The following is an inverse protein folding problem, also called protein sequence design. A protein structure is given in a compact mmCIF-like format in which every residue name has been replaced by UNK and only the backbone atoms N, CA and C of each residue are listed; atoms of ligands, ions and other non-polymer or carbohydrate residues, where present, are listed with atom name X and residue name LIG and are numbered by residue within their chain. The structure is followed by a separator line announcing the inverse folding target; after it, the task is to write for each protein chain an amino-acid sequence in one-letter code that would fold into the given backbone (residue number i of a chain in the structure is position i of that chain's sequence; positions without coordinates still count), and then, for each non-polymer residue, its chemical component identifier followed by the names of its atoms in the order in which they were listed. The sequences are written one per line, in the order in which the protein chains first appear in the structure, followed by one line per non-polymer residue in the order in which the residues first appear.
data_IF_556736090337
#
_entry.id   IF_556736090337
#
_cell.length_a   1.000
_cell.length_b   1.000
_cell.length_c   1.000
_cell.angle_alpha   90.00
_cell.angle_beta   90.00
_cell.angle_gamma   90.00
#
_symmetry.space_group_name_H-M   'P 1'
#
loop_
_entity.id
_entity.type
_entity.pdbx_description
1 polymer ?
#
# COMPACT_ATOMS: atom_id res chain seq x y z
N UNK A 1 18.49 1.17 -17.21
CA UNK A 1 18.63 0.94 -18.83
C UNK A 1 17.44 0.64 -19.34
N UNK A 2 15.99 0.31 -18.48
CA UNK A 2 14.69 0.79 -18.76
C UNK A 2 14.13 1.72 -19.05
N UNK A 3 14.37 2.81 -18.00
CA UNK A 3 13.73 4.12 -18.31
C UNK A 3 14.52 4.61 -19.53
N UNK A 4 15.77 4.63 -20.13
CA UNK A 4 16.10 5.13 -21.54
C UNK A 4 15.49 4.51 -22.29
N UNK A 5 14.80 2.99 -22.11
CA UNK A 5 14.12 2.62 -22.95
C UNK A 5 12.94 2.59 -23.69
N UNK A 6 12.25 2.86 -22.17
CA UNK A 6 10.87 3.79 -22.45
C UNK A 6 10.95 5.18 -22.91
N UNK A 7 11.74 5.98 -23.26
CA UNK A 7 12.46 7.37 -23.59
C UNK A 7 12.21 7.18 -24.92
N UNK A 8 12.95 5.98 -25.25
CA UNK A 8 13.17 5.84 -27.08
C UNK A 8 12.17 4.77 -27.22
N UNK A 9 10.81 4.97 -26.86
CA UNK A 9 9.72 3.96 -27.46
C UNK A 9 9.63 2.72 -27.58
N UNK A 10 10.12 1.93 -26.80
CA UNK A 10 10.05 0.60 -26.83
C UNK A 10 9.46 0.51 -24.87
N UNK A 11 8.19 -0.72 -25.71
CA UNK A 11 7.41 -1.44 -24.52
C UNK A 11 7.71 -1.82 -23.25
N UNK A 12 7.61 -1.45 -22.00
CA UNK A 12 8.67 -2.24 -20.89
C UNK A 12 7.86 -3.43 -20.87
N UNK A 13 8.69 -4.11 -21.07
CA UNK A 13 9.04 -6.05 -21.35
C UNK A 13 9.05 -6.68 -19.64
N UNK A 14 9.19 -5.44 -18.62
CA UNK A 14 9.57 -6.27 -17.14
C UNK A 14 8.54 -6.80 -16.45
N UNK A 15 7.91 -7.64 -16.20
CA UNK A 15 6.88 -8.60 -15.64
C UNK A 15 7.31 -8.55 -13.83
N UNK A 16 8.22 -8.34 -13.41
CA UNK A 16 8.39 -8.84 -12.28
C UNK A 16 8.29 -7.32 -11.20
N UNK A 17 7.19 -7.13 -10.24
CA UNK A 17 6.64 -6.18 -9.42
C UNK A 17 7.63 -5.67 -8.56
N UNK A 18 9.19 -6.44 -8.31
CA UNK A 18 10.23 -5.44 -7.60
C UNK A 18 11.07 -4.80 -8.75
N UNK A 19 11.00 -4.91 -9.73
CA UNK A 19 11.61 -4.33 -11.01
C UNK A 19 10.79 -2.93 -11.53
N UNK A 20 9.48 -3.02 -11.09
CA UNK A 20 8.55 -2.40 -11.69
C UNK A 20 8.60 -0.86 -10.58
N UNK A 21 8.22 -1.48 -9.24
CA UNK A 21 8.85 -0.46 -8.54
C UNK A 21 9.86 0.07 -8.67
N UNK A 22 11.04 -0.07 -8.63
CA UNK A 22 12.27 0.13 -8.80
C UNK A 22 12.68 1.15 -9.97
N UNK A 23 10.93 0.95 -11.17
CA UNK A 23 11.21 1.78 -12.23
C UNK A 23 10.25 3.02 -11.76
N UNK A 24 9.13 2.71 -10.92
CA UNK A 24 8.20 3.92 -10.60
C UNK A 24 9.35 4.94 -9.73
N UNK A 25 10.14 4.41 -8.93
CA UNK A 25 11.00 5.28 -7.93
C UNK A 25 12.12 5.75 -8.79
N UNK A 26 12.72 5.30 -9.95
CA UNK A 26 13.17 5.95 -11.00
C UNK A 26 12.78 7.40 -11.70
N UNK A 27 11.37 6.91 -12.51
CA UNK A 27 10.36 7.94 -13.22
C UNK A 27 9.86 8.35 -12.18
N UNK A 28 9.76 8.92 -10.92
CA UNK A 28 9.70 9.95 -9.86
C UNK A 28 11.04 10.75 -9.76
N UNK A 29 11.70 10.17 -9.68
CA UNK A 29 12.90 11.31 -9.69
C UNK A 29 13.93 11.69 -10.97
N UNK A 30 13.18 11.13 -12.10
CA UNK A 30 13.09 12.04 -13.23
C UNK A 30 12.03 12.89 -13.81
N UNK A 31 11.06 12.42 -13.03
CA UNK A 31 9.65 13.56 -13.26
C UNK A 31 9.16 12.74 -14.76
N UNK A 32 8.86 11.51 -15.38
CA UNK A 32 8.78 11.13 -16.07
C UNK A 32 7.52 10.67 -15.75
N UNK A 33 6.02 11.22 -15.73
CA UNK A 33 4.74 10.92 -16.17
C UNK A 33 4.38 9.86 -16.52
N UNK A 34 4.72 9.98 -17.62
CA UNK A 34 3.94 8.91 -18.68
C UNK A 34 4.30 7.37 -18.33
N UNK A 35 5.77 7.30 -17.80
CA UNK A 35 6.44 5.72 -17.30
C UNK A 35 5.39 5.97 -16.07
N UNK A 36 5.49 6.72 -14.80
CA UNK A 36 4.60 6.31 -13.35
C UNK A 36 2.89 5.63 -13.66
N UNK A 37 2.27 6.13 -14.59
CA UNK A 37 0.68 6.07 -14.76
C UNK A 37 1.10 4.36 -15.78
N UNK A 38 2.38 4.03 -16.50
CA UNK A 38 2.49 3.16 -17.25
C UNK A 38 2.58 1.70 -16.07
N UNK A 39 3.61 2.56 -15.26
CA UNK A 39 4.14 1.23 -14.17
C UNK A 39 2.85 1.16 -13.20
N UNK A 40 2.30 2.00 -12.57
CA UNK A 40 0.99 1.88 -12.06
C UNK A 40 -0.13 1.18 -12.39
N UNK A 41 -0.25 0.96 -14.00
CA UNK A 41 -1.31 0.44 -14.67
C UNK A 41 -0.79 -1.31 -14.59
N UNK A 42 0.70 -1.38 -14.67
CA UNK A 42 1.26 -2.56 -14.95
C UNK A 42 1.02 -3.58 -13.51
N UNK A 43 1.13 -2.59 -12.40
CA UNK A 43 1.20 -2.87 -11.16
C UNK A 43 0.17 -3.39 -10.64
N UNK A 44 -1.02 -2.57 -11.35
CA UNK A 44 -2.45 -3.31 -11.01
C UNK A 44 -2.86 -4.75 -11.75
N UNK A 45 -2.27 -4.64 -12.93
CA UNK A 45 -2.31 -6.12 -13.44
C UNK A 45 -2.03 -6.97 -12.96
N UNK A 46 -0.91 -6.92 -11.85
CA UNK A 46 -0.03 -7.88 -11.10
C UNK A 46 -1.27 -8.58 -10.41
N UNK A 47 -1.51 -9.56 -9.41
CA UNK A 47 -2.11 -10.35 -8.39
C UNK A 47 -1.86 -9.67 -6.82
N UNK A 48 -2.16 -9.33 -6.22
CA UNK A 48 -1.73 -8.11 -4.90
C UNK A 48 -1.90 -9.03 -3.89
N UNK A 49 -0.82 -9.14 -2.88
CA UNK A 49 -0.73 -10.03 -2.13
C UNK A 49 -0.61 -8.95 -0.72
N UNK A 50 -0.94 -9.43 0.50
CA UNK A 50 -0.58 -8.22 2.20
C UNK A 50 0.61 -7.66 1.55
N UNK A 51 1.83 -8.33 1.17
CA UNK A 51 3.27 -7.77 1.32
C UNK A 51 3.21 -7.04 0.73
N UNK A 52 3.06 -6.90 -0.71
CA UNK A 52 2.86 -5.86 -2.06
C UNK A 52 1.94 -4.73 -1.81
N UNK A 53 0.44 -4.67 -0.86
CA UNK A 53 -0.21 -3.67 -0.77
C UNK A 53 0.87 -2.87 0.42
N UNK A 54 1.58 -3.40 1.55
CA UNK A 54 1.67 -2.94 2.22
C UNK A 54 3.01 -2.02 1.91
N UNK A 55 3.65 -2.63 0.98
CA UNK A 55 4.90 -1.83 0.23
C UNK A 55 4.52 -0.56 -0.67
N UNK A 56 2.99 -0.81 -1.38
CA UNK A 56 2.71 0.41 -1.75
C UNK A 56 2.45 1.53 -1.12
N UNK A 57 1.40 0.92 -0.21
CA UNK A 57 1.79 1.73 1.26
C UNK A 57 2.58 2.90 1.64
N UNK A 58 3.46 1.72 2.13
CA UNK A 58 4.20 2.76 2.23
C UNK A 58 5.47 3.55 1.48
N UNK A 59 5.23 3.64 0.79
CA UNK A 59 5.91 4.26 -0.69
C UNK A 59 5.63 6.16 0.15
N UNK A 60 6.68 6.54 -0.12
CA UNK A 60 6.92 8.21 0.13
C UNK A 60 5.86 9.15 -0.40
N UNK A 61 5.94 9.63 0.65
CA UNK A 61 5.06 10.37 1.05
C UNK A 61 4.57 11.47 -0.35
N UNK A 62 5.45 12.14 -1.54
CA UNK A 62 5.68 12.45 -2.29
C UNK A 62 5.12 11.91 -3.41
N UNK A 63 5.15 10.45 -3.98
CA UNK A 63 4.86 9.59 -5.01
C UNK A 63 3.56 9.25 -4.60
N UNK A 64 2.73 9.14 -3.37
CA UNK A 64 1.42 8.54 -3.09
C UNK A 64 0.17 10.19 -3.38
N UNK A 65 0.62 11.64 -3.38
CA UNK A 65 0.27 12.70 -3.69
C UNK A 65 -0.05 12.37 -5.80
N UNK A 66 0.52 12.02 -5.86
CA UNK A 66 0.72 12.04 -7.96
C UNK A 66 -0.81 11.28 -8.38
N UNK A 67 -1.46 11.70 -9.00
CA UNK A 67 -1.92 11.66 -9.60
C UNK A 67 -2.61 10.03 -10.33
N UNK A 68 -1.09 9.52 -10.66
CA UNK A 68 -0.51 8.49 -11.48
C UNK A 68 -0.97 7.44 -10.44
N UNK A 69 -0.70 7.34 -9.12
CA UNK A 69 -0.27 6.41 -8.26
C UNK A 69 -1.41 6.03 -7.60
N UNK A 70 -2.44 7.40 -7.30
CA UNK A 70 -3.67 7.36 -6.65
C UNK A 70 -4.26 6.10 -6.51
N UNK A 71 -4.61 5.64 -7.90
CA UNK A 71 -5.62 3.88 -8.25
C UNK A 71 -4.84 2.88 -7.82
N UNK A 72 -3.29 3.03 -7.74
CA UNK A 72 -2.69 1.88 -6.92
C UNK A 72 -2.85 2.12 -5.84
N UNK A 73 -2.88 3.03 -4.52
CA UNK A 73 -2.90 3.50 -3.51
C UNK A 73 -4.23 2.93 -2.84
N UNK A 74 -5.30 3.20 -3.57
CA UNK A 74 -6.66 2.98 -3.65
C UNK A 74 -6.94 1.11 -4.07
N UNK A 75 -6.66 0.03 -4.58
CA UNK A 75 -6.81 -0.11 -4.96
C UNK A 75 -5.83 -1.59 -3.90
N UNK A 76 -5.18 -1.23 -3.73
CA UNK A 76 -4.06 -1.68 -1.98
C UNK A 76 -5.36 -1.48 -0.90
N UNK A 77 -5.50 -0.21 -0.11
CA UNK A 77 -6.52 -0.15 0.72
C UNK A 77 -7.89 -1.43 0.59
N UNK A 78 -8.38 -1.07 -0.82
CA UNK A 78 -9.63 -1.73 -0.57
C UNK A 78 -8.95 -3.42 -0.46
N UNK A 79 -7.95 -4.12 -1.19
CA UNK A 79 -7.48 -4.95 -0.68
C UNK A 79 -7.25 -5.25 0.68
N UNK A 80 -6.91 -4.51 1.47
CA UNK A 80 -6.21 -4.50 2.46
C UNK A 80 -7.45 -4.67 3.50
N UNK A 81 -8.46 -3.72 3.01
CA UNK A 81 -10.11 -3.89 3.88
C UNK A 81 -10.80 -4.84 3.23
N UNK A 82 -10.74 -5.66 2.22
CA UNK A 82 -11.33 -6.93 1.88
C UNK A 82 -10.50 -8.27 2.70
N UNK A 83 -9.27 -8.11 2.98
CA UNK A 83 -8.56 -9.57 2.98
C UNK A 83 -8.64 -8.96 4.56
N UNK A 84 -9.05 -8.38 5.66
CA UNK A 84 -8.98 -8.00 7.15
C UNK A 84 -10.55 -7.64 7.59
N UNK A 85 -11.57 -7.93 6.90
CA UNK A 85 -13.15 -7.30 7.03
C UNK A 85 -13.41 -7.64 8.46
N UNK A 86 -12.73 -8.96 8.79
CA UNK A 86 -12.96 -10.00 10.22
C UNK A 86 -11.93 -9.57 11.10
N UNK A 87 -11.98 -8.23 11.54
CA UNK A 87 -10.65 -7.94 12.49
C UNK A 87 -10.77 -8.66 13.67
N UNK A 88 -11.69 -9.43 14.11
CA UNK A 88 -11.77 -9.99 14.95
C UNK A 88 -10.85 -11.42 14.86
N UNK A 89 -11.14 -11.93 14.20
CA UNK A 89 -10.40 -13.61 13.24
C UNK A 89 -9.28 -13.42 13.46
N UNK A 90 -8.58 -12.12 12.26
CA UNK A 90 -7.24 -12.14 12.44
C UNK A 90 -6.61 -11.09 12.66
N UNK A 91 -6.84 -10.50 14.56
CA UNK A 91 -6.15 -10.09 14.76
C UNK A 91 -4.65 -10.03 15.33
N UNK A 92 -4.51 -11.41 15.15
CA UNK A 92 -2.70 -11.25 15.56
C UNK A 92 -2.11 -11.10 14.21
N UNK A 93 -2.56 -11.00 12.69
CA UNK A 93 -1.89 -10.42 11.48
C UNK A 93 -2.38 -9.06 11.76
N UNK A 94 -3.04 -8.48 12.30
CA UNK A 94 -3.57 -7.08 11.96
C UNK A 94 -2.71 -6.12 13.30
N UNK A 95 -2.45 -6.88 13.89
CA UNK A 95 -1.81 -6.13 15.48
C UNK A 95 -0.06 -6.15 14.71
N UNK A 96 0.27 -7.01 13.77
CA UNK A 96 1.71 -6.67 13.47
C UNK A 96 1.60 -6.13 11.79
N UNK A 97 0.43 -5.22 11.58
CA UNK A 97 0.63 -4.39 10.56
C UNK A 97 1.43 -3.35 10.79
N UNK A 98 2.25 -2.36 9.60
CA UNK A 98 2.62 -1.17 9.91
C UNK A 98 1.23 0.07 10.17
N UNK A 99 1.84 0.81 10.09
CA UNK A 99 0.82 2.56 10.25
C UNK A 99 -0.05 2.39 9.21
N UNK A 100 0.74 2.48 8.22
CA UNK A 100 0.12 2.36 6.99
C UNK A 100 -0.99 1.41 6.69
N UNK A 101 -0.99 0.14 7.14
CA UNK A 101 -1.52 -1.07 6.65
C UNK A 101 -3.04 -0.89 8.07
N UNK A 102 -2.35 -0.65 9.35
CA UNK A 102 -3.89 -0.44 9.91
C UNK A 102 -4.77 0.62 9.51
N UNK A 103 -4.40 2.04 9.07
CA UNK A 103 -5.06 2.73 8.63
C UNK A 103 -5.98 2.76 7.57
N UNK A 104 -5.10 2.26 6.80
CA UNK A 104 -6.51 1.43 4.87
C UNK A 104 -7.17 0.08 5.70
N UNK A 105 -7.19 -0.21 6.65
CA UNK A 105 -7.93 -1.41 7.39
C UNK A 105 -9.37 -0.30 8.39
N UNK A 106 -8.83 0.62 8.96
CA UNK A 106 -9.65 1.37 9.77
C UNK A 106 -10.51 2.44 8.76
N UNK A 107 -9.93 2.38 7.77
CA UNK A 107 -10.44 3.42 6.68
C UNK A 107 -11.77 2.87 6.81
N UNK A 108 -12.58 1.67 6.02
CA UNK A 108 -13.20 1.16 5.63
C UNK A 108 -14.25 1.12 6.31
N UNK A 109 -15.09 1.04 5.75
CA UNK A 109 -16.52 1.51 6.57
C UNK A 109 -17.44 0.13 6.29
N UNK A 110 -16.85 -0.81 5.48
CA UNK A 110 -17.41 -2.58 5.65
C UNK A 110 -16.64 -3.25 6.56
N UNK A 111 -16.20 -2.92 7.49
CA UNK A 111 -15.53 -3.55 8.62
C UNK A 111 -16.24 -4.21 9.49
N UNK A 112 -16.23 -6.10 9.61
CA UNK A 112 -17.19 -6.75 10.93
C UNK A 112 -16.63 -6.64 12.23
N UNK A 113 -17.22 -5.98 12.90
CA UNK A 113 -17.46 -5.50 14.50
C UNK A 113 -18.62 -5.85 14.95
N UNK A 114 -18.89 -6.37 15.93
CA UNK A 114 -20.07 -6.14 16.86
C UNK A 114 -20.07 -5.04 17.37
N UNK A 115 -18.80 -4.19 17.77
CA UNK A 115 -19.08 -2.56 18.31
C UNK A 115 -17.66 -1.80 17.94
N UNK A 116 -18.03 -0.85 17.96
CA UNK A 116 -16.76 0.36 17.88
C UNK A 116 -15.64 -0.08 18.86
N UNK A 117 -16.48 0.06 20.05
CA UNK A 117 -15.34 -0.68 21.11
C UNK A 117 -14.11 -1.55 20.98
N UNK A 118 -14.76 -2.57 20.19
CA UNK A 118 -13.71 -3.62 19.62
C UNK A 118 -12.58 -3.00 19.13
N UNK A 119 -13.18 -1.93 17.86
CA UNK A 119 -12.02 -1.25 17.14
C UNK A 119 -11.48 -0.87 17.99
N UNK A 120 -11.61 0.19 19.48
CA UNK A 120 -10.58 1.06 19.72
C UNK A 120 -9.38 -0.05 20.60
N UNK A 121 -10.08 -1.40 21.32
CA UNK A 121 -9.43 -2.20 21.95
C UNK A 121 -8.54 -2.79 20.92
N UNK A 122 -8.63 -2.88 19.71
CA UNK A 122 -8.04 -3.90 19.09
C UNK A 122 -6.49 -2.46 18.53
N UNK A 123 -6.93 -1.13 18.23
CA UNK A 123 -5.68 -0.07 18.20
C UNK A 123 -5.25 0.07 19.00
N UNK A 124 -5.91 0.25 20.26
CA UNK A 124 -5.11 0.56 21.65
C UNK A 124 -4.10 -1.05 21.78
N UNK A 125 -4.65 -2.43 21.77
CA UNK A 125 -3.49 -3.14 21.69
C UNK A 125 -1.87 -2.78 20.31
N UNK A 126 -2.57 -2.39 19.59
CA UNK A 126 -1.90 -2.43 18.45
C UNK A 126 -0.30 -1.29 19.01
N UNK A 127 -0.77 -0.29 18.85
CA UNK A 127 -0.16 0.94 19.64
C UNK A 127 0.94 0.21 20.48
N UNK A 128 0.03 -0.37 21.71
CA UNK A 128 0.90 -1.22 22.67
C UNK A 128 2.02 -1.39 22.48
N UNK A 129 1.70 -2.93 21.29
CA UNK A 129 2.86 -3.46 20.49
C UNK A 129 3.91 -2.69 19.61
N UNK A 130 3.45 -1.95 19.17
CA UNK A 130 4.38 -0.87 18.27
C UNK A 130 4.99 0.35 18.93
N UNK A 131 4.35 0.72 20.01
CA UNK A 131 5.09 1.96 20.69
C UNK A 131 4.82 1.43 22.30
N UNK A 132 5.58 1.10 22.69
CA UNK A 132 5.50 0.27 24.01
C UNK A 132 6.05 1.59 24.77
N UNK A 133 6.71 2.93 24.59
CA UNK A 133 7.24 3.93 25.22
C UNK A 133 6.12 5.14 25.27
N UNK A 134 5.66 5.46 26.30
CA UNK A 134 4.42 6.67 26.43
C UNK A 134 4.93 7.92 26.07
N UNK A 135 6.04 7.87 25.54
CA UNK A 135 6.28 9.43 24.64
C UNK A 135 6.24 9.29 23.27
N UNK A 136 5.89 8.14 22.74
CA UNK A 136 5.73 7.57 21.47
C UNK A 136 4.53 7.45 21.12
N UNK A 137 3.42 7.63 22.35
CA UNK A 137 1.66 6.96 22.26
C UNK A 137 1.35 8.15 21.95
#
# INVERSE_FOLDING_TARGET
MDLLKFMYNSPLSMKTPSALLNLLMAADRFEVASCMSCCSRLLLNVPMMCESALLYLGLPYILLMTDAIKPLTDAAEQFLAASYKDITNFQNKVLKLPLAGIEAVLSSDDLQVTSEDGVYDIVLNWAWIHYPELEER
#
